data_IF_604742881131
#
_entry.id   IF_604742881131
#
_cell.length_a   1.000
_cell.length_b   1.000
_cell.length_c   1.000
_cell.angle_alpha   90.00
_cell.angle_beta   90.00
_cell.angle_gamma   90.00
#
_symmetry.space_group_name_H-M   'P 1'
#
loop_
_entity.id
_entity.type
_entity.pdbx_description
1 polymer ?
#
# COMPACT_ATOMS: atom_id res chain seq x y z
N UNK A 1 -13.18 0.13 31.09
CA UNK A 1 -13.78 -0.50 29.82
C UNK A 1 -14.41 0.43 28.61
N UNK A 2 -13.37 0.50 27.75
CA UNK A 2 -13.70 1.18 26.92
C UNK A 2 -14.87 0.55 25.77
N UNK A 3 -16.12 1.35 25.43
CA UNK A 3 -16.88 0.84 24.84
C UNK A 3 -16.54 0.57 23.42
N UNK A 4 -16.58 -1.22 23.14
CA UNK A 4 -16.48 -1.17 21.50
C UNK A 4 -17.49 -0.59 20.51
N UNK A 5 -16.75 0.32 20.13
CA UNK A 5 -18.04 0.75 18.81
C UNK A 5 -17.84 -0.42 18.53
N UNK A 6 -19.38 -0.54 17.86
CA UNK A 6 -19.91 -2.07 17.45
C UNK A 6 -18.92 -1.57 15.77
N UNK A 7 -19.18 -0.30 14.53
CA UNK A 7 -18.83 -0.32 13.72
C UNK A 7 -17.26 -0.24 13.11
N UNK A 8 -16.71 -0.30 14.79
CA UNK A 8 -15.01 -0.72 14.48
C UNK A 8 -14.70 -1.68 14.95
N UNK A 9 -15.31 -2.71 14.78
CA UNK A 9 -14.72 -4.63 14.63
C UNK A 9 -14.44 -4.40 13.38
N UNK A 10 -13.47 -5.38 13.42
CA UNK A 10 -12.82 -6.08 11.74
C UNK A 10 -13.24 -7.17 11.62
N UNK A 11 -13.69 -6.98 10.00
CA UNK A 11 -13.99 -8.12 9.57
C UNK A 11 -13.23 -8.95 8.44
N UNK A 12 -11.71 -8.12 8.28
CA UNK A 12 -10.94 -8.69 7.49
C UNK A 12 -9.13 -7.90 8.17
N UNK A 13 -8.71 -9.00 8.07
CA UNK A 13 -7.12 -8.51 8.41
C UNK A 13 -5.93 -9.18 7.81
N UNK A 14 -5.51 -8.78 6.89
CA UNK A 14 -4.41 -9.69 6.01
C UNK A 14 -3.19 -8.77 5.97
N UNK A 15 -2.04 -9.63 5.67
CA UNK A 15 -0.66 -8.73 6.11
C UNK A 15 -0.27 -9.13 4.04
N UNK A 16 0.18 -8.31 4.12
CA UNK A 16 1.06 -8.27 2.33
C UNK A 16 2.54 -8.20 2.51
N UNK A 17 3.06 -8.92 2.91
CA UNK A 17 4.74 -9.24 3.61
C UNK A 17 5.39 -8.54 2.52
N UNK A 18 5.41 -8.83 1.27
CA UNK A 18 5.72 -8.71 0.22
C UNK A 18 5.81 -6.92 -0.34
N UNK A 19 4.75 -6.02 0.12
CA UNK A 19 4.59 -4.67 0.59
C UNK A 19 4.94 -4.29 1.60
N UNK A 20 4.70 -4.72 2.55
CA UNK A 20 4.70 -4.46 3.69
C UNK A 20 3.56 -3.61 4.42
N UNK A 21 2.19 -4.15 3.79
CA UNK A 21 1.53 -3.33 4.77
C UNK A 21 0.41 -4.85 5.25
N UNK A 22 -0.37 -4.06 6.35
CA UNK A 22 -1.18 -4.60 6.88
C UNK A 22 -2.47 -3.48 6.08
N UNK A 23 -3.73 -4.56 6.01
CA UNK A 23 -4.92 -4.44 5.36
C UNK A 23 -5.95 -5.09 6.45
N UNK A 24 -6.62 -3.57 6.94
CA UNK A 24 -7.65 -4.18 7.72
C UNK A 24 -8.97 -3.09 7.03
N UNK A 25 -10.04 -4.25 6.95
CA UNK A 25 -11.20 -3.84 6.56
C UNK A 25 -12.08 -4.21 7.81
N UNK A 26 -12.91 -3.27 7.87
CA UNK A 26 -14.24 -2.64 9.28
C UNK A 26 -15.17 -2.93 8.97
N UNK A 27 -16.73 -3.29 9.68
CA UNK A 27 -17.44 -3.73 9.69
C UNK A 27 -18.74 -2.26 8.82
N UNK A 28 -18.31 -1.40 9.04
CA UNK A 28 -18.91 0.09 8.09
C UNK A 28 -18.47 0.05 6.81
N UNK A 29 -17.93 -0.84 6.47
CA UNK A 29 -17.34 -0.69 4.59
C UNK A 29 -15.85 -0.10 4.50
N UNK A 30 -15.08 0.00 5.46
CA UNK A 30 -13.82 1.01 5.53
C UNK A 30 -12.61 0.26 5.58
N UNK A 31 -11.61 0.29 4.58
CA UNK A 31 -10.48 -0.50 4.66
C UNK A 31 -9.69 0.36 4.67
N UNK A 32 -8.74 0.14 5.20
CA UNK A 32 -7.17 0.91 5.89
C UNK A 32 -6.02 -0.14 5.18
N UNK A 33 -4.65 0.68 4.55
CA UNK A 33 -4.08 -0.06 4.31
C UNK A 33 -2.35 0.80 5.11
N UNK A 34 -2.25 0.07 5.99
CA UNK A 34 -1.20 0.63 6.94
C UNK A 34 0.10 -0.23 7.03
N UNK A 35 1.20 0.51 6.60
CA UNK A 35 2.61 0.49 6.22
C UNK A 35 3.29 -0.22 7.45
N UNK A 36 3.89 -1.17 7.50
CA UNK A 36 4.55 -1.94 8.80
C UNK A 36 5.56 -1.43 9.48
N UNK A 37 6.40 -0.03 8.62
CA UNK A 37 6.73 0.97 9.51
C UNK A 37 6.01 1.64 10.06
N UNK A 38 4.56 2.56 9.56
CA UNK A 38 4.17 3.05 10.34
C UNK A 38 3.26 2.87 11.23
N UNK A 39 2.78 1.46 11.13
CA UNK A 39 2.74 0.75 12.53
C UNK A 39 3.83 0.45 13.35
N UNK A 40 5.26 0.17 13.23
CA UNK A 40 6.21 0.32 13.85
C UNK A 40 6.62 1.13 14.34
N UNK A 41 6.99 2.59 13.90
CA UNK A 41 7.46 3.88 14.30
C UNK A 41 6.32 4.62 15.17
N UNK A 42 5.40 4.18 14.93
CA UNK A 42 3.67 4.39 15.48
C UNK A 42 3.63 3.08 17.25
N UNK A 43 4.02 2.09 17.13
CA UNK A 43 3.82 1.11 17.95
C UNK A 43 4.19 1.58 19.96
N UNK A 44 4.88 2.64 19.77
CA UNK A 44 5.56 3.01 20.92
C UNK A 44 5.18 4.31 21.63
N UNK A 45 3.93 4.69 21.07
CA UNK A 45 3.16 6.08 21.26
C UNK A 45 2.64 6.25 22.34
N UNK A 46 2.37 4.89 23.20
CA UNK A 46 1.51 4.85 24.28
C UNK A 46 2.66 4.73 25.42
N UNK A 47 4.13 4.33 25.40
CA UNK A 47 5.06 4.26 26.34
C UNK A 47 6.13 5.12 26.99
N UNK A 48 6.57 5.93 25.96
CA UNK A 48 7.20 7.45 25.80
C UNK A 48 7.36 8.07 24.90
N UNK A 49 6.48 9.07 25.84
CA UNK A 49 6.26 10.82 25.24
C UNK A 49 7.42 11.29 25.29
N UNK A 50 8.18 10.68 25.75
CA UNK A 50 9.57 12.14 26.65
C UNK A 50 10.79 12.43 25.91
N UNK A 51 10.61 11.66 24.52
CA UNK A 51 11.75 12.92 23.65
C UNK A 51 11.09 12.72 22.40
N UNK A 52 10.88 14.19 22.03
CA UNK A 52 10.35 14.73 20.67
C UNK A 52 11.49 13.86 19.40
N UNK A 53 11.88 12.65 19.79
CA UNK A 53 12.76 12.19 18.51
C UNK A 53 11.83 11.17 17.70
N UNK A 54 11.84 11.26 16.46
CA UNK A 54 11.27 9.77 15.60
C UNK A 54 11.65 8.93 15.83
N UNK A 55 11.14 7.43 15.78
CA UNK A 55 11.98 6.30 15.58
C UNK A 55 12.19 6.32 13.93
N UNK A 56 13.28 5.77 13.81
CA UNK A 56 13.99 5.92 12.36
C UNK A 56 14.54 4.93 11.83
N UNK A 57 14.84 4.42 11.11
CA UNK A 57 15.85 2.82 10.69
C UNK A 57 14.35 2.19 9.95
N UNK A 58 13.38 2.20 10.05
CA UNK A 58 12.36 1.62 10.19
C UNK A 58 11.49 1.15 9.08
N UNK A 59 12.02 1.38 7.36
CA UNK A 59 12.11 1.52 6.64
C UNK A 59 11.83 0.19 5.76
N UNK A 60 12.65 -1.03 6.05
CA UNK A 60 12.64 -2.32 5.71
C UNK A 60 12.10 -3.18 6.67
N UNK A 61 11.15 -2.26 7.47
CA UNK A 61 10.51 -3.45 9.12
C UNK A 61 9.48 -3.92 8.10
N UNK A 62 9.39 -5.92 8.53
CA UNK A 62 8.18 -6.29 8.40
C UNK A 62 7.07 -6.72 9.75
N UNK A 63 6.30 -7.25 9.64
CA UNK A 63 5.35 -8.43 10.15
C UNK A 63 5.66 -9.47 10.52
N UNK A 64 6.08 -10.40 11.26
CA UNK A 64 6.58 -11.64 11.17
C UNK A 64 5.23 -12.55 11.99
N UNK A 65 4.33 -11.88 12.56
CA UNK A 65 3.57 -12.40 13.33
C UNK A 65 2.12 -11.37 13.80
N UNK A 66 1.04 -12.59 13.74
CA UNK A 66 -0.24 -11.18 13.98
C UNK A 66 -1.10 -12.31 14.98
N UNK A 67 -1.33 -12.14 15.95
CA UNK A 67 -1.64 -12.85 16.95
C UNK A 67 -3.25 -12.35 17.99
N UNK A 68 -4.16 -12.73 18.02
CA UNK A 68 -5.45 -12.41 18.19
C UNK A 68 -5.36 -11.72 19.77
N UNK A 69 -5.67 -10.83 20.19
CA UNK A 69 -5.74 -10.58 21.85
C UNK A 69 -7.12 -10.44 21.73
N UNK A 70 -7.79 -11.37 22.79
CA UNK A 70 -9.41 -11.50 22.93
C UNK A 70 -10.16 -11.32 21.81
N UNK A 71 -10.84 -10.09 22.12
CA UNK A 71 -12.19 -9.95 21.17
C UNK A 71 -11.98 -8.40 20.57
N UNK A 72 -10.72 -7.67 20.76
CA UNK A 72 -10.82 -6.20 20.87
C UNK A 72 -9.39 -6.01 20.30
N UNK A 73 -8.63 -6.55 20.26
CA UNK A 73 -7.47 -5.74 19.57
C UNK A 73 -6.50 -7.41 19.03
N UNK A 74 -5.38 -7.02 18.22
CA UNK A 74 -4.09 -7.75 17.76
C UNK A 74 -3.03 -7.47 18.58
N UNK A 75 -1.68 -8.39 18.57
CA UNK A 75 -0.42 -8.20 19.09
C UNK A 75 -0.01 -8.46 17.54
N UNK A 76 1.00 -7.38 17.10
CA UNK A 76 1.97 -7.32 15.77
C UNK A 76 3.28 -7.72 16.31
N UNK A 77 3.93 -8.27 16.00
CA UNK A 77 5.71 -8.92 16.07
C UNK A 77 6.27 -8.77 14.75
N UNK A 78 7.17 -8.12 14.98
CA UNK A 78 7.68 -7.53 13.95
C UNK A 78 9.25 -7.89 13.57
N UNK A 79 9.90 -8.07 12.43
CA UNK A 79 12.02 -8.63 12.04
C UNK A 79 12.16 -7.85 12.66
N UNK A 80 11.91 -6.65 13.22
CA UNK A 80 13.13 -6.25 14.01
C UNK A 80 13.31 -6.28 15.24
N UNK A 81 12.50 -7.36 16.16
CA UNK A 81 12.62 -7.96 17.21
C UNK A 81 11.41 -7.30 18.27
N UNK A 82 10.86 -6.39 17.63
CA UNK A 82 9.88 -5.61 18.46
C UNK A 82 8.38 -6.37 18.75
N UNK A 83 8.07 -7.05 20.13
CA UNK A 83 7.10 -8.34 20.04
C UNK A 83 5.88 -7.61 21.18
N UNK A 84 6.28 -6.55 21.42
CA UNK A 84 5.37 -5.80 22.26
C UNK A 84 4.47 -5.09 22.01
N UNK A 85 3.80 -5.12 20.46
CA UNK A 85 2.69 -3.94 19.97
C UNK A 85 1.65 -4.86 19.92
N UNK A 86 1.13 -4.06 21.28
CA UNK A 86 -0.83 -4.65 20.89
C UNK A 86 -1.84 -2.66 20.28
N UNK A 87 -2.09 -3.52 19.21
CA UNK A 87 -3.53 -2.74 18.92
C UNK A 87 -4.47 -2.95 18.56
N UNK A 88 -5.87 -2.24 19.64
CA UNK A 88 -7.00 -2.59 19.90
C UNK A 88 -7.34 -2.48 18.40
N UNK A 89 -8.62 -2.64 17.97
CA UNK A 89 -9.44 -1.87 16.95
C UNK A 89 -9.72 -0.65 16.64
N UNK A 90 -9.89 -0.14 18.06
CA UNK A 90 -9.74 1.61 17.52
C UNK A 90 -8.40 2.20 17.36
N UNK A 91 -8.09 2.07 18.01
CA UNK A 91 -5.81 2.59 17.59
C UNK A 91 -5.84 2.02 15.55
N UNK A 92 -5.88 0.79 15.44
CA UNK A 92 -5.94 0.43 13.89
C UNK A 92 -7.02 1.28 13.21
N UNK A 93 -8.41 1.41 13.68
CA UNK A 93 -9.22 2.66 13.16
C UNK A 93 -8.76 3.92 12.95
N UNK A 94 -8.56 4.41 14.29
CA UNK A 94 -7.82 5.56 14.20
C UNK A 94 -6.24 5.89 13.56
N UNK A 95 -5.30 4.85 13.60
CA UNK A 95 -4.28 4.91 12.36
C UNK A 95 -4.57 5.00 11.25
N UNK A 96 -5.52 4.53 10.57
CA UNK A 96 -6.19 4.93 8.83
C UNK A 96 -7.10 5.64 8.77
N UNK A 97 -7.65 6.64 10.06
CA UNK A 97 -8.35 7.78 9.56
C UNK A 97 -7.42 8.79 9.54
N UNK A 98 -6.52 8.77 10.23
CA UNK A 98 -5.15 9.87 10.50
C UNK A 98 -3.78 9.32 9.58
N UNK A 99 -3.81 8.35 8.89
CA UNK A 99 -2.72 8.05 8.00
C UNK A 99 -2.27 9.40 7.47
N UNK A 100 -2.59 9.59 6.73
CA UNK A 100 -1.74 11.02 5.61
C UNK A 100 -1.66 11.86 6.71
N UNK A 101 -2.02 12.60 7.86
CA UNK A 101 -1.53 13.51 8.63
C UNK A 101 -0.79 13.11 9.72
N UNK A 102 -0.58 11.83 10.33
CA UNK A 102 0.37 11.21 11.38
C UNK A 102 1.55 10.92 10.18
N UNK A 103 1.13 10.41 9.30
CA UNK A 103 2.58 10.08 8.03
C UNK A 103 3.31 11.58 7.92
N UNK A 104 2.49 12.73 7.45
CA UNK A 104 3.07 13.89 7.00
C UNK A 104 3.87 14.36 8.16
N UNK A 105 3.28 14.48 9.52
CA UNK A 105 3.49 14.81 10.82
C UNK A 105 5.15 13.75 11.02
N UNK A 106 5.04 12.96 10.82
CA UNK A 106 6.22 11.77 11.02
C UNK A 106 7.49 11.98 9.74
N UNK A 107 6.92 11.79 9.06
CA UNK A 107 8.14 13.16 7.86
C UNK A 107 8.54 13.99 8.25
N UNK A 108 8.19 15.01 8.32
CA UNK A 108 8.42 16.40 8.50
C UNK A 108 9.51 16.18 10.44
N UNK A 109 9.14 15.95 11.16
CA UNK A 109 10.12 14.91 12.51
C UNK A 109 11.44 14.71 12.01
N UNK A 110 11.62 13.42 11.09
CA UNK A 110 12.60 12.95 10.09
C UNK A 110 13.41 14.16 9.67
N UNK A 111 12.86 14.99 9.02
CA UNK A 111 13.57 16.35 8.15
C UNK A 111 14.45 17.32 9.33
N UNK A 112 13.29 17.59 10.45
CA UNK A 112 13.72 18.30 11.27
C UNK A 112 15.06 17.73 11.93
N UNK A 113 14.93 16.62 11.97
CA UNK A 113 15.74 15.56 13.24
C UNK A 113 17.23 15.29 12.00
N UNK A 114 17.71 15.60 10.33
CA UNK A 114 18.48 15.82 9.52
C UNK A 114 18.81 14.27 8.87
N UNK A 115 17.59 13.56 9.20
CA UNK A 115 17.38 12.28 8.83
C UNK A 115 16.68 11.99 6.97
N UNK A 116 17.17 11.72 6.17
CA UNK A 116 16.11 11.26 5.13
C UNK A 116 15.61 9.70 5.15
N UNK A 117 14.45 9.42 5.21
CA UNK A 117 14.36 8.42 4.65
C UNK A 117 14.17 7.29 3.30
N UNK A 118 15.06 6.65 3.26
CA UNK A 118 15.49 6.22 2.34
C UNK A 118 14.37 5.01 1.77
N UNK A 119 13.85 4.97 1.03
CA UNK A 119 12.75 4.02 0.09
C UNK A 119 13.13 2.81 0.47
N UNK A 120 12.26 2.29 0.68
CA UNK A 120 12.17 0.49 1.00
C UNK A 120 13.09 0.43 -0.08
N UNK A 121 12.29 -0.09 -1.59
CA UNK A 121 13.35 0.06 -2.82
C UNK A 121 14.32 0.96 -3.23
N UNK A 122 14.70 1.85 -2.62
CA UNK A 122 16.09 3.00 -2.89
C UNK A 122 17.18 2.04 -3.48
N UNK A 123 17.09 1.40 -3.02
CA UNK A 123 18.56 0.10 -3.55
C UNK A 123 18.37 -0.95 -4.57
N UNK A 124 17.06 -0.98 -5.07
CA UNK A 124 16.99 -1.55 -6.33
C UNK A 124 16.84 -0.62 -7.81
N UNK A 125 18.10 0.13 -8.02
CA UNK A 125 18.32 0.48 -9.41
C UNK A 125 17.83 -0.28 -10.16
N UNK A 126 17.95 -1.53 -10.34
CA UNK A 126 16.83 -2.53 -11.21
C UNK A 126 15.53 -2.38 -12.29
N UNK A 127 15.78 -1.49 -13.40
CA UNK A 127 14.28 -1.56 -13.82
C UNK A 127 13.57 -3.62 -14.41
N UNK A 128 12.64 -3.35 -13.96
CA UNK A 128 11.29 -4.63 -13.95
C UNK A 128 10.97 -4.52 -15.44
N UNK A 129 11.35 -5.77 -16.17
CA UNK A 129 10.79 -6.20 -17.06
C UNK A 129 9.08 -6.84 -17.08
N UNK A 130 8.49 -6.33 -17.66
CA UNK A 130 6.92 -6.82 -17.42
C UNK A 130 5.92 -7.20 -18.36
N UNK A 131 5.54 -8.13 -18.86
CA UNK A 131 4.64 -8.43 -19.62
C UNK A 131 3.19 -7.88 -19.61
N UNK A 132 2.72 -6.66 -20.78
CA UNK A 132 1.01 -6.02 -20.16
C UNK A 132 0.49 -6.29 -21.10
N UNK A 133 -0.63 -6.90 -21.11
CA UNK A 133 -1.61 -7.59 -21.86
C UNK A 133 -2.97 -6.34 -21.77
N UNK A 134 -3.51 -5.81 -22.93
CA UNK A 134 -4.57 -4.94 -22.70
C UNK A 134 -5.64 -5.57 -23.53
N UNK A 135 -7.19 -5.12 -22.89
CA UNK A 135 -7.96 -5.47 -23.51
C UNK A 135 -9.44 -4.95 -23.96
N UNK A 136 -10.17 -5.19 -24.49
CA UNK A 136 -11.29 -4.42 -25.26
C UNK A 136 -11.05 -3.20 -26.17
N UNK A 137 -11.33 -1.91 -25.36
CA UNK A 137 -10.86 -0.71 -26.43
C UNK A 137 -9.89 -0.22 -25.90
N UNK A 138 -8.88 -0.72 -24.74
CA UNK A 138 -7.02 -0.52 -24.66
C UNK A 138 -7.04 -1.02 -25.95
N UNK A 139 -6.89 -1.97 -26.14
CA UNK A 139 -6.38 -2.57 -27.67
C UNK A 139 -6.79 -1.80 -28.83
N UNK A 140 -7.78 -1.54 -28.99
CA UNK A 140 -7.96 0.27 -30.02
C UNK A 140 -7.61 1.18 -30.05
N UNK A 141 -7.47 1.49 -28.71
CA UNK A 141 -7.12 3.11 -28.20
C UNK A 141 -5.24 3.05 -28.49
N UNK A 142 -4.89 1.21 -27.66
CA UNK A 142 -3.02 1.40 -27.85
C UNK A 142 -2.90 0.56 -29.26
N UNK A 143 -3.26 0.48 -29.68
CA UNK A 143 -3.35 -0.83 -31.40
C UNK A 143 -2.40 -1.61 -30.91
N UNK A 144 -2.46 -2.20 -29.69
CA UNK A 144 -2.09 -3.47 -29.30
C UNK A 144 -2.41 -4.03 -28.50
N UNK A 145 -2.32 -5.69 -28.53
CA UNK A 145 -2.84 -6.77 -27.82
C UNK A 145 -2.10 -6.69 -26.29
N UNK A 146 -0.82 -6.47 -26.77
CA UNK A 146 0.17 -6.73 -25.56
C UNK A 146 1.53 -6.09 -25.77
N UNK A 147 2.21 -5.23 -24.67
CA UNK A 147 3.93 -5.14 -25.14
C UNK A 147 4.56 -5.47 -23.60
N UNK A 148 6.08 -5.69 -23.90
CA UNK A 148 7.27 -6.05 -22.95
C UNK A 148 7.57 -4.13 -22.35
N UNK A 149 7.48 -3.78 -20.95
CA UNK A 149 7.53 -2.57 -20.36
C UNK A 149 8.92 -3.13 -19.47
N UNK A 150 9.79 -2.25 -19.73
CA UNK A 150 10.91 -1.86 -18.69
C UNK A 150 10.84 -0.75 -17.42
N UNK A 151 9.43 -0.83 -16.12
CA UNK A 151 9.56 -0.40 -15.50
C UNK A 151 10.59 0.25 -14.78
N UNK A 152 10.44 1.76 -14.59
CA UNK A 152 11.64 2.28 -13.71
C UNK A 152 11.22 1.75 -11.90
N UNK A 153 12.86 1.86 -11.15
CA UNK A 153 12.59 1.33 -9.93
C UNK A 153 11.82 2.04 -9.00
N UNK A 154 11.11 2.69 -9.56
CA UNK A 154 10.05 3.66 -9.13
C UNK A 154 8.60 3.06 -8.77
N UNK A 155 8.40 2.24 -9.69
CA UNK A 155 7.16 1.28 -9.67
C UNK A 155 7.45 0.29 -8.84
N UNK A 156 7.03 0.13 -7.32
CA UNK A 156 6.86 -1.35 -6.89
C UNK A 156 5.59 -2.13 -6.89
N UNK A 157 4.58 -1.30 -7.16
CA UNK A 157 2.94 -1.68 -6.78
C UNK A 157 2.26 -1.45 -7.91
N UNK A 158 0.84 -2.25 -8.40
CA UNK A 158 0.12 -1.79 -9.32
C UNK A 158 -0.14 0.00 -9.13
N UNK A 159 -0.89 0.29 -8.10
CA UNK A 159 -0.63 1.74 -7.95
C UNK A 159 0.46 2.66 -8.45
N UNK A 160 1.64 2.41 -8.50
CA UNK A 160 2.76 2.91 -9.21
C UNK A 160 3.03 3.02 -10.48
N UNK A 161 2.56 1.44 -10.55
CA UNK A 161 2.08 1.18 -12.40
C UNK A 161 0.97 2.03 -13.08
N UNK A 162 -0.04 2.29 -12.55
CA UNK A 162 -1.17 2.52 -12.74
C UNK A 162 -0.72 4.41 -13.03
N UNK A 163 0.16 5.16 -11.95
CA UNK A 163 0.04 6.41 -11.49
C UNK A 163 1.30 6.77 -12.79
N UNK A 164 2.26 5.49 -13.11
CA UNK A 164 2.98 6.04 -14.09
C UNK A 164 2.69 5.65 -15.42
N UNK A 165 1.73 4.48 -15.84
CA UNK A 165 1.34 4.58 -17.35
C UNK A 165 0.81 6.12 -17.13
N UNK A 166 -0.11 6.73 -16.53
CA UNK A 166 -1.10 8.20 -16.61
C UNK A 166 0.06 8.90 -17.04
N UNK A 167 1.14 9.05 -16.50
CA UNK A 167 2.67 10.12 -16.87
C UNK A 167 3.28 9.44 -18.45
N UNK A 168 2.92 8.31 -18.52
CA UNK A 168 3.81 7.75 -20.21
C UNK A 168 3.28 8.37 -21.08
N UNK A 169 2.00 9.09 -21.23
CA UNK A 169 1.04 9.59 -22.38
C UNK A 169 0.09 10.38 -21.50
N UNK A 170 0.56 11.25 -21.86
CA UNK A 170 -1.15 12.17 -21.05
C UNK A 170 -2.05 12.19 -22.10
N UNK A 171 -2.14 11.73 -23.22
CA UNK A 171 -3.21 11.68 -24.17
C UNK A 171 -4.17 10.38 -23.71
N UNK A 172 -3.78 9.27 -23.04
CA UNK A 172 -3.97 8.21 -22.73
C UNK A 172 -4.03 8.04 -21.37
N UNK A 173 -3.97 9.21 -20.21
CA UNK A 173 -4.07 9.35 -19.16
C UNK A 173 -5.98 8.80 -18.49
N UNK A 174 -6.60 9.48 -19.48
CA UNK A 174 -8.18 9.42 -18.82
C UNK A 174 -8.34 7.97 -18.82
N UNK A 175 -7.63 6.70 -20.03
CA UNK A 175 -7.78 5.20 -20.10
C UNK A 175 -7.52 4.58 -18.44
N UNK A 176 -6.79 5.52 -17.99
CA UNK A 176 -5.82 4.42 -16.60
C UNK A 176 -6.85 5.68 -15.49
N UNK A 177 -7.56 6.30 -15.24
CA UNK A 177 -8.13 6.88 -14.37
C UNK A 177 -8.96 5.99 -13.07
N UNK A 178 -8.91 6.27 -11.64
CA UNK A 178 -9.36 5.27 -10.72
C UNK A 178 -10.57 4.82 -10.86
N UNK A 179 -10.81 3.65 -10.99
CA UNK A 179 -12.18 2.58 -11.43
C UNK A 179 -12.39 2.00 -12.64
N UNK A 180 -11.24 2.88 -13.73
CA UNK A 180 -11.70 2.49 -15.38
C UNK A 180 -11.27 1.11 -15.58
N UNK A 181 -10.24 0.89 -15.00
CA UNK A 181 -9.66 -0.80 -15.18
C UNK A 181 -9.00 -1.73 -13.91
N UNK A 182 -9.52 -3.05 -13.88
CA UNK A 182 -8.85 -3.57 -13.08
C UNK A 182 -7.65 -4.65 -13.29
N UNK A 183 -6.82 -4.52 -12.41
CA UNK A 183 -5.64 -5.15 -12.85
C UNK A 183 -5.25 -6.73 -11.90
N UNK A 184 -4.77 -7.55 -13.09
CA UNK A 184 -4.29 -8.87 -12.66
C UNK A 184 -2.68 -8.58 -12.75
N UNK A 185 -2.01 -9.06 -11.87
CA UNK A 185 -0.73 -9.70 -11.84
C UNK A 185 -0.59 -11.23 -11.63
N UNK A 186 -0.08 -11.92 -12.87
CA UNK A 186 -0.45 -13.14 -12.89
C UNK A 186 -1.40 -14.19 -12.87
N UNK A 187 -2.30 -13.24 -13.98
CA UNK A 187 -3.86 -13.96 -13.80
C UNK A 187 -4.34 -13.80 -12.54
N UNK A 188 -4.19 -12.87 -11.95
CA UNK A 188 -4.64 -13.24 -10.65
C UNK A 188 -5.49 -11.74 -10.00
N UNK A 189 -6.52 -11.30 -9.80
CA UNK A 189 -6.47 -10.05 -9.56
C UNK A 189 -6.08 -9.20 -8.48
N UNK A 190 -5.45 -8.08 -9.04
CA UNK A 190 -4.35 -7.54 -7.99
C UNK A 190 -5.17 -6.17 -7.68
N UNK A 191 -4.59 -6.38 -6.17
CA UNK A 191 -5.06 -4.83 -5.25
C UNK A 191 -4.22 -3.46 -6.02
N UNK A 192 -4.53 -2.72 -5.28
CA UNK A 192 -3.41 -1.24 -5.66
C UNK A 192 -2.26 -1.62 -5.21
N UNK A 193 -2.01 -2.81 -4.13
CA UNK A 193 -0.42 -2.50 -3.17
C UNK A 193 0.00 -4.07 -3.47
N UNK A 194 -1.29 -4.79 -4.60
CA UNK A 194 0.11 -5.67 -5.01
C UNK A 194 1.74 -5.30 -5.79
N UNK A 195 2.43 -6.14 -4.79
CA UNK A 195 3.95 -6.07 -5.79
C UNK A 195 3.86 -6.49 -7.19
N UNK A 196 4.38 -5.36 -7.51
CA UNK A 196 5.23 -6.01 -9.32
C UNK A 196 6.66 -6.79 -9.21
N UNK A 197 6.79 -7.78 -9.44
CA UNK A 197 8.45 -8.63 -9.38
C UNK A 197 8.80 -8.03 -11.15
N UNK A 198 9.98 -8.36 -11.20
CA UNK A 198 10.58 -8.74 -12.98
C UNK A 198 10.09 -10.06 -13.49
N UNK A 199 9.38 -9.99 -14.36
CA UNK A 199 9.18 -11.19 -15.30
C UNK A 199 7.05 -11.14 -15.27
N UNK A 200 6.82 -10.53 -14.22
CA UNK A 200 5.95 -10.51 -13.88
C UNK A 200 4.73 -10.28 -15.61
N UNK A 201 3.78 -11.01 -15.94
CA UNK A 201 2.40 -10.53 -16.71
C UNK A 201 1.54 -9.20 -15.99
N UNK A 202 1.13 -8.95 -16.34
CA UNK A 202 0.14 -7.62 -15.84
C UNK A 202 -1.10 -7.80 -17.10
N UNK A 203 -2.02 -7.47 -16.93
CA UNK A 203 -3.28 -7.34 -17.56
C UNK A 203 -4.08 -6.12 -17.32
N UNK A 204 -4.42 -5.36 -18.37
CA UNK A 204 -5.56 -4.40 -17.54
C UNK A 204 -6.86 -4.98 -17.75
N UNK A 205 -8.01 -4.37 -17.85
CA UNK A 205 -8.91 -5.43 -17.77
C UNK A 205 -10.10 -4.03 -17.66
N UNK A 206 -10.41 -3.09 -18.64
CA UNK A 206 -11.63 -2.87 -18.26
C UNK A 206 -12.95 -3.03 -17.35
N UNK A 207 -13.21 -1.86 -16.47
CA UNK A 207 -14.14 -2.13 -16.21
C UNK A 207 -15.41 -1.73 -16.94
N UNK A 208 -15.83 -1.14 -18.36
CA UNK A 208 -16.89 -0.84 -18.71
C UNK A 208 -16.60 -1.07 -20.41
N UNK A 209 -17.19 -2.00 -20.83
CA UNK A 209 -16.97 -1.74 -22.83
C UNK A 209 -16.59 -0.18 -23.20
N UNK A 210 -17.37 0.79 -22.97
CA UNK A 210 -16.86 1.56 -23.53
C UNK A 210 -15.56 2.75 -22.84
N UNK A 211 -15.11 3.13 -23.37
CA UNK A 211 -13.56 3.98 -22.94
C UNK A 211 -14.39 5.04 -22.20
N UNK A 212 -13.62 5.74 -21.31
CA UNK A 212 -14.02 6.91 -20.95
C UNK A 212 -13.27 8.12 -21.61
N UNK A 213 -14.70 9.03 -21.32
CA UNK A 213 -14.33 10.34 -22.49
C UNK A 213 -12.81 10.72 -21.76
N UNK A 214 -12.52 11.27 -22.75
CA UNK A 214 -10.81 12.38 -22.46
C UNK A 214 -11.30 13.88 -21.73
N UNK A 215 -10.91 14.34 -21.13
CA UNK A 215 -11.42 16.08 -20.71
C UNK A 215 -10.93 17.11 -21.85
#
# INVERSE_FOLDING_TARGET
MTELTPEKIPVEISLHSKTRLLVVAFQDGRRFELPCEYLRVFSRAKEVRTLGTPVTGKEQVNITAIEPQGQYAVRLTFDDGHDTGIYSWDTLYELGERYQENWQGYLQKLAASGFSRQPADASTTARKRVTMLYFTYLVKQLRRESEQLQLPATVNDVRDLIAWLRKRDAKLAHLFRDGTVRVTVNKQFAEPFTRIDDGDEIALIPTSPIAPVAD
#
